data_IF_485966957629
#
_entry.id   IF_485966957629
#
_cell.length_a   1.000
_cell.length_b   1.000
_cell.length_c   1.000
_cell.angle_alpha   90.00
_cell.angle_beta   90.00
_cell.angle_gamma   90.00
#
_symmetry.space_group_name_H-M   'P 1'
#
loop_
_entity.id
_entity.type
_entity.pdbx_description
1 polymer ?
#
# COMPACT_ATOMS: atom_id res chain seq x y z
N UNK A 1 -19.57 -5.75 11.05
CA UNK A 1 -17.95 -5.43 11.39
C UNK A 1 -18.00 -5.51 12.92
N UNK A 2 -16.77 -5.71 13.89
CA UNK A 2 -16.99 -5.10 15.14
C UNK A 2 -16.42 -3.90 15.32
N UNK A 3 -17.15 -2.35 16.45
CA UNK A 3 -16.74 -1.63 16.72
C UNK A 3 -15.21 -1.32 17.06
N UNK A 4 -14.12 -0.72 16.71
CA UNK A 4 -12.87 -0.68 17.21
C UNK A 4 -13.19 0.13 18.41
N UNK A 5 -12.06 -0.33 19.25
CA UNK A 5 -11.84 0.50 21.01
C UNK A 5 -11.40 1.41 20.61
N UNK A 6 -11.68 2.50 20.20
CA UNK A 6 -11.13 3.59 19.92
C UNK A 6 -9.94 4.30 20.74
N UNK A 7 -11.22 4.05 22.01
CA UNK A 7 -10.35 4.13 23.31
C UNK A 7 -8.75 3.83 23.73
N UNK A 8 -8.41 2.79 22.97
CA UNK A 8 -7.26 1.97 23.25
C UNK A 8 -6.19 2.32 21.88
N UNK A 9 -6.86 3.22 20.94
CA UNK A 9 -6.02 3.39 19.83
C UNK A 9 -5.71 5.02 19.66
N UNK A 10 -4.32 5.13 19.72
CA UNK A 10 -3.88 6.38 19.52
C UNK A 10 -3.19 6.81 18.46
N UNK A 11 -2.52 5.71 17.60
CA UNK A 11 -2.11 5.78 16.40
C UNK A 11 -2.62 5.10 15.39
N UNK A 12 -2.49 5.62 14.14
CA UNK A 12 -3.88 4.92 12.73
C UNK A 12 -2.40 5.10 11.68
N UNK A 13 -1.84 3.60 11.60
CA UNK A 13 -1.02 3.47 10.64
C UNK A 13 -1.34 2.87 9.23
N UNK A 14 -1.68 3.21 8.37
CA UNK A 14 -2.10 3.41 7.01
C UNK A 14 -1.51 2.41 5.97
N UNK A 15 -1.53 1.44 5.08
CA UNK A 15 -0.88 1.66 3.97
C UNK A 15 -1.86 2.61 2.89
N UNK A 16 -1.03 2.81 2.07
CA UNK A 16 -1.73 3.25 0.60
C UNK A 16 -2.57 2.42 -0.10
N UNK A 17 -2.02 1.56 -1.05
CA UNK A 17 -2.50 0.93 -2.30
C UNK A 17 -3.06 -0.22 -2.03
N UNK A 18 -4.23 -0.71 -2.43
CA UNK A 18 -5.18 -1.30 -2.21
C UNK A 18 -5.83 -1.40 -0.64
N UNK A 19 -5.41 -0.11 0.53
CA UNK A 19 -6.18 0.37 1.34
C UNK A 19 -6.46 1.70 1.17
N UNK A 20 -5.59 2.79 0.86
CA UNK A 20 -6.75 4.35 0.98
C UNK A 20 -7.00 4.33 -0.72
N UNK A 21 -6.04 3.82 -1.62
CA UNK A 21 -6.35 4.21 -3.21
C UNK A 21 -6.66 3.06 -3.67
N UNK A 22 -7.43 2.69 -4.52
CA UNK A 22 -7.57 1.37 -5.65
C UNK A 22 -6.75 0.87 -6.15
N UNK A 23 -6.35 -0.81 -5.57
CA UNK A 23 -5.35 -0.96 -6.17
C UNK A 23 -5.47 -1.51 -7.74
N UNK A 24 -6.35 -0.94 -8.21
CA UNK A 24 -6.78 -1.28 -9.48
C UNK A 24 -5.37 -0.89 -10.54
N UNK A 25 -5.02 0.70 -10.04
CA UNK A 25 -4.01 0.97 -10.88
C UNK A 25 -2.45 0.46 -11.07
N UNK A 26 -2.25 0.13 -9.92
CA UNK A 26 -0.74 -0.88 -9.75
C UNK A 26 -1.10 -2.08 -10.41
N UNK A 27 -2.17 -3.04 -10.49
CA UNK A 27 -2.49 -4.32 -10.68
C UNK A 27 -2.61 -4.10 -12.12
N UNK A 28 -2.91 -2.74 -12.91
CA UNK A 28 -3.43 -2.98 -14.18
C UNK A 28 -1.60 -2.70 -14.89
N UNK A 29 -1.26 -1.64 -14.31
CA UNK A 29 0.23 -1.30 -14.68
C UNK A 29 1.30 -2.24 -14.62
N UNK A 30 1.17 -3.08 -14.15
CA UNK A 30 2.00 -4.46 -13.64
C UNK A 30 1.84 -5.60 -14.34
N UNK A 31 0.47 -6.00 -14.41
CA UNK A 31 -0.14 -6.98 -14.99
C UNK A 31 -0.45 -7.17 -16.22
N UNK A 32 -1.22 -5.72 -17.25
CA UNK A 32 -1.76 -5.49 -18.36
C UNK A 32 -0.52 -4.73 -19.60
N UNK A 33 -0.09 -3.10 -18.42
CA UNK A 33 0.55 -2.20 -19.28
C UNK A 33 1.69 -2.44 -19.41
N UNK A 34 2.94 -2.71 -18.41
CA UNK A 34 4.51 -2.97 -18.31
C UNK A 34 4.78 -4.09 -19.12
N UNK A 35 4.00 -5.38 -19.24
CA UNK A 35 4.28 -6.46 -20.11
C UNK A 35 3.94 -6.04 -21.27
N UNK A 36 3.04 -5.20 -21.87
CA UNK A 36 2.82 -4.64 -23.35
C UNK A 36 3.72 -3.51 -23.80
N UNK A 37 4.29 -2.53 -22.86
CA UNK A 37 5.81 -1.56 -23.45
C UNK A 37 6.50 -2.36 -23.51
N UNK A 38 6.89 -3.59 -22.65
CA UNK A 38 8.17 -4.32 -22.64
C UNK A 38 7.93 -5.00 -23.80
N UNK A 39 6.78 -5.39 -24.41
CA UNK A 39 6.59 -6.13 -25.76
C UNK A 39 7.12 -5.26 -26.83
N UNK A 40 6.55 -4.12 -26.49
CA UNK A 40 6.32 -3.22 -28.13
C UNK A 40 8.17 -2.52 -28.00
N UNK A 41 8.89 -2.10 -26.44
CA UNK A 41 9.85 -1.69 -26.99
C UNK A 41 11.73 -2.63 -27.27
N UNK A 42 10.80 -3.86 -26.63
CA UNK A 42 11.73 -4.96 -26.97
C UNK A 42 11.48 -5.73 -28.37
N UNK A 43 10.41 -5.28 -29.16
CA UNK A 43 10.13 -6.51 -30.26
C UNK A 43 9.80 -7.25 -30.21
N UNK A 44 9.58 -7.89 -29.02
CA UNK A 44 8.97 -9.23 -28.99
C UNK A 44 7.40 -9.58 -28.92
N UNK A 45 7.02 -10.70 -28.53
CA UNK A 45 5.33 -10.64 -28.60
C UNK A 45 5.18 -10.50 -27.42
N UNK A 46 3.77 -9.91 -26.82
CA UNK A 46 3.21 -10.15 -25.27
C UNK A 46 3.31 -11.30 -24.56
N UNK A 47 3.27 -12.31 -25.67
CA UNK A 47 3.45 -13.95 -24.43
C UNK A 47 4.63 -13.77 -24.45
N UNK A 48 5.64 -13.70 -25.36
CA UNK A 48 6.97 -13.78 -24.62
C UNK A 48 7.52 -13.01 -23.15
N UNK A 49 6.73 -11.10 -23.82
CA UNK A 49 7.28 -10.43 -22.53
C UNK A 49 6.78 -11.22 -21.57
N UNK A 50 5.60 -11.62 -21.26
CA UNK A 50 5.20 -12.34 -20.00
C UNK A 50 5.82 -13.29 -19.56
N UNK A 51 6.06 -14.58 -20.61
CA UNK A 51 7.14 -15.56 -20.05
C UNK A 51 8.60 -15.06 -19.17
N UNK A 52 8.63 -13.53 -20.02
CA UNK A 52 10.73 -13.19 -19.36
C UNK A 52 9.86 -12.40 -18.21
N UNK A 53 8.78 -11.84 -18.16
CA UNK A 53 8.70 -11.17 -16.81
C UNK A 53 8.39 -12.03 -15.55
N UNK A 54 7.16 -12.73 -15.62
CA UNK A 54 6.55 -13.80 -14.73
C UNK A 54 7.75 -14.09 -13.64
N UNK A 55 8.76 -15.05 -14.11
CA UNK A 55 10.38 -15.25 -12.75
C UNK A 55 10.92 -14.20 -12.39
N UNK A 56 10.84 -12.99 -12.95
CA UNK A 56 11.18 -11.84 -12.53
C UNK A 56 10.47 -11.39 -10.94
N UNK A 57 8.93 -11.44 -11.10
CA UNK A 57 8.00 -10.62 -10.91
C UNK A 57 7.90 -11.93 -9.48
N UNK A 58 7.76 -13.64 -9.27
CA UNK A 58 7.61 -14.07 -8.36
C UNK A 58 8.98 -13.99 -7.99
N UNK A 59 10.10 -13.76 -8.23
CA UNK A 59 11.14 -14.00 -7.68
C UNK A 59 11.73 -12.59 -6.60
N UNK A 60 10.74 -11.43 -6.64
CA UNK A 60 11.33 -10.50 -5.99
C UNK A 60 9.95 -10.16 -5.57
N UNK A 61 8.78 -10.87 -5.77
CA UNK A 61 7.55 -10.58 -4.62
C UNK A 61 7.87 -10.34 -3.18
N UNK A 62 7.43 -9.27 -2.63
CA UNK A 62 7.43 -9.29 -1.28
C UNK A 62 8.99 -8.82 -0.49
N UNK A 63 9.86 -8.53 -1.23
CA UNK A 63 10.81 -7.83 -0.97
C UNK A 63 11.30 -6.56 -1.57
N UNK A 64 11.52 -5.17 -0.80
CA UNK A 64 11.99 -4.18 -1.30
C UNK A 64 12.23 -3.91 -2.97
N UNK A 65 12.91 -4.61 -3.56
CA UNK A 65 13.23 -4.55 -4.84
C UNK A 65 11.89 -4.51 -5.98
N UNK A 66 10.78 -4.96 -5.59
CA UNK A 66 9.21 -5.53 -6.31
C UNK A 66 8.91 -3.91 -5.43
N UNK A 67 8.98 -3.21 -5.33
CA UNK A 67 8.29 -1.89 -4.86
C UNK A 67 9.19 -0.88 -5.97
N UNK A 68 10.43 -1.10 -6.03
CA UNK A 68 11.65 0.09 -6.38
C UNK A 68 11.35 0.06 -8.27
N UNK A 69 11.10 1.48 -8.31
CA UNK A 69 10.94 1.82 -9.95
C UNK A 69 12.68 1.94 -10.44
N UNK A 70 13.42 2.22 -9.75
CA UNK A 70 14.59 1.91 -10.31
C UNK A 70 15.22 0.76 -10.40
N UNK A 71 14.84 -0.37 -9.47
CA UNK A 71 15.17 -1.24 -9.89
C UNK A 71 15.00 -1.94 -11.17
N UNK A 72 13.29 -1.50 -11.19
CA UNK A 72 12.59 -2.37 -12.52
C UNK A 72 13.20 -1.41 -14.03
N UNK A 73 13.87 -0.48 -13.50
CA UNK A 73 13.87 0.49 -14.83
C UNK A 73 15.66 -0.43 -15.10
N UNK A 74 15.86 -0.42 -14.43
CA UNK A 74 17.65 -1.13 -14.40
C UNK A 74 17.63 -2.37 -15.19
N UNK A 75 16.71 -3.64 -14.86
CA UNK A 75 16.79 -4.52 -14.87
C UNK A 75 15.56 -4.87 -16.08
N UNK A 76 14.87 -4.37 -16.48
CA UNK A 76 13.89 -4.72 -17.51
C UNK A 76 13.95 -3.40 -18.40
N UNK A 77 15.41 -2.25 -18.52
CA UNK A 77 15.94 -1.36 -19.62
C UNK A 77 14.41 -0.68 -19.73
N UNK A 78 13.53 -0.23 -18.89
CA UNK A 78 12.17 0.57 -19.34
C UNK A 78 12.35 1.71 -18.59
N UNK A 79 11.54 3.06 -19.12
CA UNK A 79 11.45 4.27 -18.31
C UNK A 79 10.43 3.83 -17.20
N UNK A 80 10.43 2.94 -16.48
CA UNK A 80 9.01 2.68 -15.39
C UNK A 80 8.52 3.61 -15.11
N UNK A 81 9.34 4.92 -14.40
CA UNK A 81 8.70 5.55 -14.22
C UNK A 81 7.51 6.20 -15.25
N UNK A 82 8.25 6.80 -16.32
CA UNK A 82 7.60 7.26 -17.22
C UNK A 82 6.19 6.48 -17.95
N UNK A 83 6.23 5.01 -17.67
CA UNK A 83 5.44 4.19 -18.40
C UNK A 83 4.64 4.31 -16.99
N UNK A 84 4.76 4.81 -15.80
CA UNK A 84 3.32 4.72 -14.45
C UNK A 84 2.47 5.59 -14.79
N UNK A 85 2.86 7.38 -15.89
CA UNK A 85 2.03 8.33 -15.97
C UNK A 85 1.45 7.83 -16.91
N UNK A 86 1.64 7.14 -17.73
CA UNK A 86 0.84 6.51 -19.39
C UNK A 86 -0.90 6.02 -18.49
N UNK A 87 -0.80 5.31 -17.60
CA UNK A 87 -2.07 5.01 -16.85
C UNK A 87 -2.52 5.46 -15.67
N UNK A 88 -1.57 6.47 -15.43
CA UNK A 88 -2.01 7.19 -14.02
C UNK A 88 -3.32 7.64 -13.68
N UNK A 89 -4.23 8.42 -14.53
CA UNK A 89 -5.47 8.26 -14.86
C UNK A 89 -6.68 7.34 -14.36
N UNK A 90 -5.77 6.12 -13.77
CA UNK A 90 -6.73 5.23 -13.08
C UNK A 90 -6.43 5.07 -11.75
N UNK A 91 -5.74 6.19 -11.05
CA UNK A 91 -5.32 6.62 -9.64
C UNK A 91 -6.43 7.27 -8.86
N UNK A 92 -6.89 6.32 -8.24
CA UNK A 92 -8.41 6.33 -7.67
C UNK A 92 -8.45 6.11 -5.99
N UNK A 93 -8.95 7.48 -5.31
CA UNK A 93 -9.56 6.74 -3.67
C UNK A 93 -10.43 5.85 -3.89
N UNK A 94 -10.30 5.00 -2.36
CA UNK A 94 -11.11 4.27 -1.96
C UNK A 94 -12.56 4.80 -1.29
N UNK A 95 -13.95 4.68 -1.74
CA UNK A 95 -14.80 5.42 -1.16
C UNK A 95 -14.72 5.91 -0.25
N UNK A 96 -14.99 7.02 0.67
CA UNK A 96 -14.99 7.32 1.85
C UNK A 96 -13.90 7.43 2.84
N UNK A 97 -12.80 6.92 2.12
CA UNK A 97 -11.37 6.94 2.62
C UNK A 97 -11.11 8.49 3.25
N UNK A 98 -11.21 9.13 2.48
CA UNK A 98 -11.26 10.79 2.75
C UNK A 98 -12.04 11.09 4.01
N UNK A 99 -13.29 10.46 4.10
CA UNK A 99 -14.53 10.91 5.49
C UNK A 99 -13.29 10.01 6.44
N UNK A 100 -13.45 9.09 6.38
CA UNK A 100 -12.68 8.54 7.32
C UNK A 100 -11.33 8.64 7.97
N UNK A 101 -10.54 9.56 7.29
CA UNK A 101 -8.86 9.96 7.37
C UNK A 101 -9.56 11.30 8.19
N UNK A 102 -10.48 12.16 7.43
CA UNK A 102 -10.56 13.38 8.33
C UNK A 102 -11.74 13.05 10.10
N UNK A 103 -11.93 12.18 9.98
CA UNK A 103 -13.16 11.94 11.30
C UNK A 103 -11.69 11.34 12.13
N UNK A 104 -10.98 10.73 12.13
CA UNK A 104 -9.81 10.04 12.79
C UNK A 104 -8.56 11.14 13.68
N UNK A 105 -8.41 12.16 12.20
CA UNK A 105 -7.96 13.08 13.00
C UNK A 105 -8.63 14.53 13.45
N UNK A 106 -9.45 14.15 12.89
CA UNK A 106 -10.79 15.22 13.98
C UNK A 106 -10.70 14.94 15.05
N UNK A 107 -11.00 13.60 15.66
CA UNK A 107 -10.82 12.49 16.79
C UNK A 107 -9.17 12.80 18.18
N UNK A 108 -8.46 13.91 17.18
CA UNK A 108 -7.06 13.39 17.96
C UNK A 108 -6.04 12.34 17.64
N UNK A 109 -6.24 11.47 16.66
CA UNK A 109 -5.73 10.29 16.58
C UNK A 109 -4.65 10.55 15.32
N UNK A 110 -3.42 9.93 15.90
CA UNK A 110 -2.00 10.30 15.55
C UNK A 110 -2.26 9.43 14.13
N UNK A 111 -2.34 9.54 12.92
CA UNK A 111 -2.17 9.85 11.59
C UNK A 111 -1.11 9.15 10.55
N UNK A 112 -0.67 8.00 10.35
CA UNK A 112 0.40 7.96 9.54
C UNK A 112 0.23 6.78 8.34
N UNK A 113 0.76 7.52 7.33
CA UNK A 113 1.09 7.13 6.32
C UNK A 113 2.12 5.86 6.41
N UNK A 114 2.60 4.83 6.18
CA UNK A 114 3.28 3.34 5.81
C UNK A 114 3.19 2.63 4.80
N UNK A 115 4.27 3.25 3.56
CA UNK A 115 3.77 2.42 2.04
C UNK A 115 5.43 1.65 1.50
N UNK A 116 4.88 0.54 1.02
CA UNK A 116 6.23 -0.28 0.83
C UNK A 116 6.86 0.44 -1.15
N UNK A 117 5.65 1.32 -1.85
CA UNK A 117 5.92 2.34 -2.74
C UNK A 117 7.23 3.20 -2.84
N UNK A 118 7.78 2.95 -3.63
CA UNK A 118 8.94 4.21 -4.16
C UNK A 118 8.14 5.23 -3.78
N UNK A 119 9.04 6.20 -3.66
CA UNK A 119 9.22 7.78 -3.49
C UNK A 119 8.48 8.18 -4.90
N UNK A 120 9.28 8.17 -5.90
CA UNK A 120 8.78 8.35 -7.18
C UNK A 120 7.05 8.29 -7.38
N UNK A 121 7.01 6.47 -6.76
CA UNK A 121 5.42 5.98 -7.34
C UNK A 121 4.44 6.80 -6.17
N UNK A 122 4.91 7.28 -4.84
CA UNK A 122 4.12 8.23 -3.94
C UNK A 122 3.94 9.34 -4.40
N UNK A 123 4.74 10.31 -4.79
CA UNK A 123 4.80 11.50 -5.24
C UNK A 123 3.91 11.98 -6.52
N UNK A 124 3.64 11.11 -7.32
CA UNK A 124 2.70 10.32 -8.41
C UNK A 124 1.29 10.49 -8.29
N UNK A 125 1.23 9.83 -6.79
CA UNK A 125 -0.07 9.66 -6.31
C UNK A 125 -0.50 10.60 -5.92
N UNK A 126 0.26 11.59 -4.85
CA UNK A 126 -0.19 12.38 -3.99
C UNK A 126 -0.65 13.94 -4.75
N UNK A 127 0.11 13.65 -6.32
CA UNK A 127 -0.10 15.01 -7.15
C UNK A 127 -1.50 14.94 -7.24
N UNK A 128 -2.05 13.73 -7.59
CA UNK A 128 -3.48 13.14 -8.07
C UNK A 128 -4.85 13.11 -6.79
N UNK A 129 -4.19 13.26 -5.78
CA UNK A 129 -5.07 13.31 -4.83
C UNK A 129 -4.58 13.67 -3.43
N UNK A 130 -5.30 14.83 -2.92
CA UNK A 130 -4.80 15.44 -1.76
C UNK A 130 -5.11 14.83 -0.95
N UNK A 131 -3.89 14.14 -0.19
CA UNK A 131 -4.53 13.14 0.97
C UNK A 131 -3.21 13.69 2.10
N UNK A 132 -2.22 14.40 1.66
CA UNK A 132 -1.27 14.62 2.20
C UNK A 132 -1.33 15.18 3.30
N UNK A 133 -2.70 16.07 3.39
CA UNK A 133 -2.98 17.19 4.99
C UNK A 133 -3.56 16.46 5.65
N UNK A 134 -3.75 15.06 5.55
CA UNK A 134 -4.30 14.52 7.03
C UNK A 134 -3.34 13.61 7.71
N UNK A 135 -2.24 13.70 7.22
CA UNK A 135 -1.18 12.71 7.55
C UNK A 135 -0.24 13.45 8.50
N UNK A 136 0.70 13.22 9.50
CA UNK A 136 1.54 13.47 10.38
C UNK A 136 2.66 13.38 9.81
N UNK A 137 3.08 12.33 9.20
CA UNK A 137 3.87 11.41 8.14
C UNK A 137 3.50 10.57 7.24
N UNK A 138 4.32 10.70 6.38
CA UNK A 138 4.43 10.10 4.87
C UNK A 138 5.13 9.42 5.16
N UNK A 139 5.69 8.10 4.99
CA UNK A 139 6.58 7.29 4.86
C UNK A 139 6.88 6.09 4.25
N UNK A 140 7.87 6.23 3.04
CA UNK A 140 8.09 4.63 2.30
C UNK A 140 9.49 4.29 3.30
N UNK A 141 9.17 2.55 2.66
CA UNK A 141 9.65 1.51 3.07
C UNK A 141 11.47 1.80 2.89
N UNK A 142 11.28 2.66 1.79
CA UNK A 142 12.72 2.55 1.10
C UNK A 142 13.87 3.94 1.55
N UNK A 143 12.97 4.66 2.78
CA UNK A 143 13.70 5.65 3.54
C UNK A 143 14.60 4.32 4.76
N UNK A 144 13.94 3.06 5.03
CA UNK A 144 14.38 2.70 5.78
C UNK A 144 15.16 1.55 5.39
N UNK A 145 15.20 1.29 4.17
CA UNK A 145 15.94 0.53 3.35
C UNK A 145 15.22 -1.42 3.69
N UNK A 146 14.25 -1.50 4.48
CA UNK A 146 13.64 -2.60 4.48
C UNK A 146 11.94 -2.74 4.24
N UNK A 147 11.20 -3.98 3.76
CA UNK A 147 10.06 -3.95 3.46
C UNK A 147 9.84 -3.82 4.54
N UNK A 148 7.77 -3.65 4.71
CA UNK A 148 7.06 -4.11 5.66
C UNK A 148 7.06 -5.24 6.43
N UNK A 149 7.24 -6.01 5.29
CA UNK A 149 7.04 -7.89 5.42
C UNK A 149 8.88 -8.18 6.34
N UNK A 150 9.32 -7.13 6.14
CA UNK A 150 10.75 -7.50 7.38
C UNK A 150 10.44 -6.65 8.70
N UNK A 151 10.62 -7.84 9.64
CA UNK A 151 10.57 -7.13 10.87
C UNK A 151 11.27 -5.53 11.15
N UNK A 152 12.73 -5.51 10.65
CA UNK A 152 13.72 -4.50 10.88
C UNK A 152 13.05 -3.28 10.37
N UNK A 153 11.94 -3.27 9.62
CA UNK A 153 10.98 -2.19 9.08
C UNK A 153 10.21 -1.42 10.39
N UNK A 154 9.86 -2.08 10.91
CA UNK A 154 9.23 -2.03 12.17
C UNK A 154 9.75 -1.30 12.82
N UNK A 155 11.40 -2.04 13.73
CA UNK A 155 12.19 -1.35 14.33
C UNK A 155 12.73 0.38 13.91
N UNK A 156 12.68 0.22 12.61
CA UNK A 156 13.42 1.79 12.03
C UNK A 156 12.10 2.76 11.96
N UNK A 157 10.99 1.98 12.12
CA UNK A 157 9.53 2.49 12.58
C UNK A 157 9.45 3.13 13.57
N UNK A 158 9.48 2.48 14.77
CA UNK A 158 9.48 3.10 16.02
C UNK A 158 10.53 3.83 16.00
N UNK A 159 11.70 3.52 15.74
CA UNK A 159 12.81 4.62 16.28
C UNK A 159 12.47 6.09 15.40
N UNK A 160 12.21 5.85 14.43
CA UNK A 160 11.76 7.30 13.74
C UNK A 160 10.38 7.97 14.29
N UNK A 161 9.30 7.61 14.72
CA UNK A 161 7.95 7.87 15.37
C UNK A 161 6.97 7.81 16.82
N UNK A 162 8.15 6.80 17.38
CA UNK A 162 8.09 6.30 18.80
C UNK A 162 6.66 6.10 18.56
N UNK A 163 6.44 5.44 17.74
CA UNK A 163 4.67 4.92 17.83
C UNK A 163 4.48 3.90 19.07
N UNK A 164 3.50 3.95 20.15
CA UNK A 164 3.02 2.52 21.12
C UNK A 164 2.29 1.35 20.06
N UNK A 165 2.72 0.41 19.60
CA UNK A 165 2.34 -0.71 18.91
C UNK A 165 0.78 -0.77 19.92
N UNK A 166 1.07 -1.37 21.15
CA UNK A 166 -0.09 -1.80 22.12
C UNK A 166 -1.10 -1.07 21.72
N UNK A 167 -1.30 -0.10 21.15
CA UNK A 167 -2.44 1.33 21.42
C UNK A 167 -2.43 1.20 19.53
N UNK A 168 -2.16 0.64 18.69
CA UNK A 168 -2.10 1.17 17.03
C UNK A 168 -3.07 0.67 16.43
N UNK A 169 -3.45 1.00 15.53
CA UNK A 169 -4.34 0.42 14.40
C UNK A 169 -3.34 0.27 13.46
N UNK A 170 -3.21 -0.58 12.47
CA UNK A 170 -2.89 -0.78 11.21
C UNK A 170 -3.89 -1.29 10.28
N UNK A 171 -3.84 -0.71 8.98
CA UNK A 171 -4.79 -1.03 7.94
C UNK A 171 -3.70 -1.31 6.90
N UNK A 172 -3.90 -2.45 6.10
CA UNK A 172 -3.16 -3.18 5.11
C UNK A 172 -3.62 -4.24 4.37
N UNK A 173 -4.16 -4.17 2.67
CA UNK A 173 -4.33 -5.12 2.13
C UNK A 173 -3.85 -6.20 2.28
N UNK A 174 -2.52 -6.73 2.63
CA UNK A 174 -1.13 -7.29 2.35
C UNK A 174 -1.30 -8.31 3.35
N UNK A 175 -1.34 -9.45 3.65
CA UNK A 175 -1.83 -10.26 4.58
C UNK A 175 0.05 -10.77 5.64
N UNK A 176 0.66 -10.86 4.12
CA UNK A 176 2.52 -11.15 5.22
C UNK A 176 2.61 -9.79 5.99
N UNK A 177 1.93 -8.21 5.50
CA UNK A 177 2.38 -6.71 6.12
C UNK A 177 1.85 -6.66 7.47
N UNK A 178 0.42 -7.30 7.34
CA UNK A 178 0.21 -7.61 8.90
C UNK A 178 0.25 -8.98 9.99
N UNK A 179 0.64 -9.78 9.21
CA UNK A 179 1.08 -10.81 9.83
C UNK A 179 2.97 -10.23 11.07
N UNK A 180 3.48 -9.61 10.11
CA UNK A 180 4.58 -8.52 10.31
C UNK A 180 4.30 -7.69 11.17
N UNK A 181 3.54 -6.81 11.23
CA UNK A 181 2.77 -6.08 12.27
C UNK A 181 2.73 -6.66 13.49
N UNK A 182 2.04 -7.88 13.37
CA UNK A 182 1.56 -8.73 14.44
C UNK A 182 2.62 -9.52 14.95
N UNK A 183 3.27 -9.66 14.31
CA UNK A 183 4.78 -10.56 14.98
C UNK A 183 5.54 -9.64 15.91
N UNK A 184 5.38 -8.34 15.09
CA UNK A 184 5.91 -6.98 16.67
C UNK A 184 5.22 -6.51 17.61
N UNK A 185 3.94 -6.59 17.70
CA UNK A 185 3.37 -6.50 18.65
C UNK A 185 1.88 -5.14 18.41
N UNK A 186 2.04 -5.01 16.91
CA UNK A 186 0.15 -4.09 16.74
C UNK A 186 -0.83 -4.81 17.47
N UNK A 187 -1.46 -4.28 18.21
CA UNK A 187 -2.62 -4.91 18.85
C UNK A 187 -4.05 -4.96 17.82
N UNK A 188 -4.19 -3.99 16.94
CA UNK A 188 -5.23 -3.25 15.88
C UNK A 188 -4.54 -4.00 14.54
N UNK A 189 -5.38 -4.49 14.25
CA UNK A 189 -5.13 -5.15 12.80
C UNK A 189 -6.43 -5.12 11.88
N UNK A 190 -6.22 -4.47 10.53
CA UNK A 190 -7.56 -5.10 9.52
C UNK A 190 -6.81 -4.88 8.89
N UNK A 191 -7.30 -6.07 7.90
CA UNK A 191 -7.13 -6.18 6.19
C UNK A 191 -8.31 -5.16 5.40
N UNK A 192 -7.82 -5.67 3.68
CA UNK A 192 -8.87 -5.12 3.29
C UNK A 192 -9.78 -6.13 2.26
N UNK A 193 -10.87 -6.05 2.02
CA UNK A 193 -11.77 -7.25 1.70
C UNK A 193 -11.76 -7.03 -0.10
N UNK A 194 -11.50 -5.96 -0.08
CA UNK A 194 -11.52 -5.40 -1.71
C UNK A 194 -10.60 -4.21 -2.31
N UNK A 195 -9.23 -4.67 -2.27
CA UNK A 195 -8.62 -3.75 -2.55
C UNK A 195 -8.58 -3.13 -3.71
N UNK A 196 -8.98 -4.28 -5.13
CA UNK A 196 -8.89 -3.93 -6.20
C UNK A 196 -10.37 -3.98 -6.60
N UNK A 197 -10.82 -2.83 -7.08
CA UNK A 197 -11.97 -2.32 -7.75
C UNK A 197 -12.64 -3.42 -8.27
N UNK A 198 -11.91 -4.33 -9.17
CA UNK A 198 -11.72 -4.99 -10.85
C UNK A 198 -11.71 -6.73 -10.07
N UNK A 199 -11.28 -6.84 -8.89
CA UNK A 199 -11.51 -8.38 -9.01
C UNK A 199 -12.39 -8.92 -8.01
N UNK A 200 -12.81 -8.01 -7.19
CA UNK A 200 -13.30 -8.11 -5.87
C UNK A 200 -12.92 -8.79 -4.78
N UNK A 201 -14.04 -9.54 -4.00
CA UNK A 201 -13.63 -9.73 -2.66
C UNK A 201 -12.37 -10.57 -2.20
N UNK A 202 -11.46 -10.29 -1.74
CA UNK A 202 -9.85 -11.51 -1.35
C UNK A 202 -10.33 -11.86 0.03
N UNK A 203 -9.59 -13.17 0.06
CA UNK A 203 -9.86 -13.57 1.39
C UNK A 203 -8.61 -13.26 2.38
N UNK A 204 -9.32 -12.88 3.65
CA UNK A 204 -8.75 -12.38 4.51
C UNK A 204 -7.76 -12.87 5.54
N UNK A 205 -7.38 -14.32 5.72
CA UNK A 205 -7.41 -15.13 6.45
C UNK A 205 -7.68 -15.05 7.70
N UNK A 206 -6.91 -14.79 8.96
CA UNK A 206 -6.90 -14.80 10.42
C UNK A 206 -7.27 -12.98 10.32
N UNK A 207 -7.72 -12.06 9.60
CA UNK A 207 -7.24 -10.63 10.15
C UNK A 207 -9.21 -10.52 9.66
N UNK A 208 -9.43 -9.95 10.60
CA UNK A 208 -10.60 -8.78 10.08
C UNK A 208 -10.57 -7.47 9.08
N UNK A 209 -11.57 -7.39 8.39
CA UNK A 209 -11.22 -7.27 6.83
C UNK A 209 -12.24 -5.16 7.18
N UNK A 210 -11.78 -4.39 6.33
CA UNK A 210 -12.52 -3.60 6.05
C UNK A 210 -13.33 -3.61 4.94
N UNK A 211 -14.97 -3.55 5.05
CA UNK A 211 -15.83 -3.48 4.11
C UNK A 211 -15.90 -2.16 3.19
N UNK A 212 -16.30 -1.27 4.29
CA UNK A 212 -16.86 0.05 4.44
C UNK A 212 -16.19 1.14 5.44
N UNK A 213 -15.52 2.43 5.19
CA UNK A 213 -14.35 3.45 5.77
C UNK A 213 -15.67 3.65 6.75
N UNK A 214 -16.85 4.10 6.89
CA UNK A 214 -17.76 4.73 7.61
C UNK A 214 -18.26 3.56 8.51
N UNK A 215 -18.15 2.49 8.31
CA UNK A 215 -18.04 1.07 9.50
C UNK A 215 -17.15 1.29 10.33
N UNK A 216 -15.85 2.02 10.26
CA UNK A 216 -14.87 2.56 11.49
C UNK A 216 -14.82 3.27 12.28
N UNK A 217 -15.55 4.41 11.93
CA UNK A 217 -15.94 5.76 12.25
C UNK A 217 -17.40 5.16 13.26
N UNK A 218 -17.51 4.43 13.14
CA UNK A 218 -19.02 3.99 14.10
C UNK A 218 -18.66 4.31 15.58
N UNK A 219 -18.28 5.28 16.47
CA UNK A 219 -18.14 4.74 17.78
C UNK A 219 -16.72 5.95 18.15
N UNK A 220 -16.10 6.62 16.99
CA UNK A 220 -15.05 7.29 17.15
C UNK A 220 -15.81 9.10 18.12
#
# INVERSE_FOLDING_TARGET
MPSLPWHAIDTVLLDMDGTLLDLHYDNHFWMEHLPQRYAELHGVSRAMAEMELQPLFERNAGQLQWYCLDFWSAELKLPVRELKLETAHLIALRPDADTFLAAIKQAGKRVILITNAHRDSLSLKLERIELAPYFERLISSHDYGFAKENPQFWDALQADIGFDPTRSLFIDDTLPILRSAKAYGVSHLLAVKEPDSKKGAKDTGEFEAVDDYRDLIAGL
#
